data_IF_220800740697
#
_entry.id   IF_220800740697
#
_cell.length_a   1.000
_cell.length_b   1.000
_cell.length_c   1.000
_cell.angle_alpha   90.00
_cell.angle_beta   90.00
_cell.angle_gamma   90.00
#
_symmetry.space_group_name_H-M   'P 1'
#
loop_
_entity.id
_entity.type
_entity.pdbx_description
1 polymer ?
#
# COMPACT_ATOMS: atom_id res chain seq x y z
N UNK A 1 -20.28 -1.87 -45.04
CA UNK A 1 -19.11 -1.32 -43.67
C UNK A 1 -18.04 -1.01 -44.18
N UNK A 2 -17.19 0.24 -44.68
CA UNK A 2 -15.84 0.84 -45.10
C UNK A 2 -15.16 -0.56 -44.73
N UNK A 3 -14.10 -1.70 -44.96
CA UNK A 3 -13.35 -1.98 -44.59
C UNK A 3 -11.96 -1.16 -44.02
N UNK A 4 -11.85 -0.45 -43.01
CA UNK A 4 -10.69 0.36 -42.23
C UNK A 4 -9.54 0.11 -42.53
N UNK A 5 -9.07 0.05 -43.19
CA UNK A 5 -7.31 -0.35 -43.91
C UNK A 5 -6.30 0.28 -42.66
N UNK A 6 -5.84 -0.70 -41.97
CA UNK A 6 -4.96 0.07 -40.85
C UNK A 6 -3.65 -1.04 -41.36
N UNK A 7 -2.97 0.59 -42.26
CA UNK A 7 -1.59 0.31 -42.72
C UNK A 7 -0.51 -0.41 -41.67
N UNK A 8 -0.17 -0.02 -40.81
CA UNK A 8 -0.14 -0.59 -39.95
C UNK A 8 0.30 -2.18 -39.59
N UNK A 9 -1.04 -2.90 -39.51
CA UNK A 9 -1.64 -4.13 -39.77
C UNK A 9 -0.92 -4.64 -40.61
N UNK A 10 -1.20 -4.39 -42.06
CA UNK A 10 -0.97 -5.06 -43.18
C UNK A 10 0.73 -4.86 -43.46
N UNK A 11 1.68 -4.14 -42.85
CA UNK A 11 2.79 -3.90 -42.79
C UNK A 11 3.40 -5.00 -41.86
N UNK A 12 3.14 -5.15 -40.62
CA UNK A 12 3.54 -6.42 -39.72
C UNK A 12 3.20 -8.06 -40.62
N UNK A 13 1.71 -8.06 -41.09
CA UNK A 13 1.97 -9.14 -41.87
C UNK A 13 2.47 -9.65 -43.01
N UNK A 14 3.11 -8.85 -43.39
CA UNK A 14 4.32 -8.80 -44.58
C UNK A 14 5.34 -8.82 -44.30
N UNK A 15 5.87 -8.65 -43.14
CA UNK A 15 6.76 -8.71 -42.18
C UNK A 15 7.38 -10.12 -42.06
N UNK A 16 8.77 -10.65 -41.73
CA UNK A 16 10.00 -11.65 -41.45
C UNK A 16 10.54 -11.03 -40.27
N UNK A 17 10.96 -12.48 -39.46
CA UNK A 17 11.56 -12.11 -38.36
C UNK A 17 12.34 -10.68 -38.42
N UNK A 18 13.16 -11.02 -39.60
CA UNK A 18 14.58 -9.95 -39.88
C UNK A 18 13.90 -8.81 -40.45
N UNK A 19 12.73 -8.14 -40.94
CA UNK A 19 12.41 -7.29 -40.90
C UNK A 19 12.97 -5.99 -40.12
N UNK A 20 12.57 -4.92 -40.50
CA UNK A 20 12.95 -3.84 -39.37
C UNK A 20 11.66 -3.29 -38.88
N UNK A 21 11.41 -3.34 -37.32
CA UNK A 21 10.57 -3.25 -36.72
C UNK A 21 10.07 -1.79 -36.46
N UNK A 22 8.77 -1.12 -36.55
CA UNK A 22 8.65 -0.20 -36.32
C UNK A 22 8.90 0.80 -35.44
N UNK A 23 9.31 1.98 -35.18
CA UNK A 23 10.29 2.81 -34.42
C UNK A 23 8.84 3.56 -33.73
N UNK A 24 9.02 3.76 -32.14
CA UNK A 24 8.22 4.77 -31.46
C UNK A 24 7.65 5.37 -32.02
N UNK A 25 7.99 6.21 -32.91
CA UNK A 25 7.70 7.35 -34.02
C UNK A 25 6.39 7.08 -34.77
N UNK A 26 6.84 6.24 -35.75
CA UNK A 26 6.25 5.62 -36.41
C UNK A 26 4.93 4.87 -35.95
N UNK A 27 4.91 4.21 -35.06
CA UNK A 27 3.42 3.68 -33.96
C UNK A 27 3.07 5.05 -33.71
N UNK A 28 3.47 6.41 -33.36
CA UNK A 28 2.54 7.42 -32.33
C UNK A 28 1.95 7.54 -33.30
N UNK A 29 2.18 7.86 -34.86
CA UNK A 29 1.99 8.84 -35.81
C UNK A 29 0.36 7.38 -35.90
N UNK A 30 0.99 6.33 -36.10
CA UNK A 30 -0.11 5.65 -36.95
C UNK A 30 -1.27 5.25 -36.08
N UNK A 31 -1.38 5.08 -34.54
CA UNK A 31 -2.36 4.95 -33.43
C UNK A 31 -3.20 6.24 -33.56
N UNK A 32 -2.54 7.66 -33.42
CA UNK A 32 -2.76 8.91 -34.00
C UNK A 32 -4.04 9.15 -34.65
N UNK A 33 -3.36 8.41 -35.71
CA UNK A 33 -4.36 8.60 -37.39
C UNK A 33 -5.32 7.99 -37.52
N UNK A 34 -5.42 6.58 -36.81
CA UNK A 34 -6.08 5.37 -36.89
C UNK A 34 -7.36 5.91 -35.88
N UNK A 35 -6.52 6.72 -34.17
CA UNK A 35 -8.05 7.13 -33.87
C UNK A 35 -8.70 8.39 -33.80
N UNK A 36 -8.01 9.09 -35.07
CA UNK A 36 -8.60 10.06 -35.53
C UNK A 36 -9.71 9.39 -36.64
N UNK A 37 -9.80 8.63 -37.46
CA UNK A 37 -10.75 7.88 -38.28
C UNK A 37 -11.68 7.29 -37.71
N UNK A 38 -11.33 6.28 -36.04
CA UNK A 38 -11.95 4.99 -35.73
C UNK A 38 -12.59 5.22 -34.82
N UNK A 39 -11.87 6.80 -33.99
CA UNK A 39 -11.99 7.03 -31.99
C UNK A 39 -11.38 5.83 -31.48
N UNK A 40 -12.56 5.73 -30.38
CA UNK A 40 -12.50 4.84 -29.34
C UNK A 40 -11.99 2.96 -29.15
N UNK A 41 -11.91 2.69 -31.04
CA UNK A 41 -11.93 1.33 -31.53
C UNK A 41 -10.63 1.06 -31.84
N UNK A 42 -9.83 2.18 -32.03
CA UNK A 42 -8.25 2.57 -32.50
C UNK A 42 -7.39 1.74 -31.98
N UNK A 43 -7.70 1.95 -30.29
CA UNK A 43 -7.40 0.69 -29.45
C UNK A 43 -7.30 -0.46 -29.73
N UNK A 44 -8.41 -1.23 -30.16
CA UNK A 44 -8.60 -2.57 -30.27
C UNK A 44 -7.77 -3.24 -31.30
N UNK A 45 -7.71 -2.43 -32.95
CA UNK A 45 -7.01 -2.67 -33.83
C UNK A 45 -5.41 -2.59 -33.07
N UNK A 46 -5.16 -2.08 -32.62
CA UNK A 46 -3.96 -1.34 -32.41
C UNK A 46 -3.25 -2.58 -30.98
N UNK A 47 -4.09 -3.16 -30.21
CA UNK A 47 -4.00 -4.15 -29.12
C UNK A 47 -4.00 -5.55 -30.45
N UNK A 48 -4.27 -5.66 -31.69
CA UNK A 48 -4.23 -6.75 -32.24
C UNK A 48 -3.07 -6.71 -33.29
N UNK A 49 -2.39 -5.64 -33.66
CA UNK A 49 -0.66 -5.16 -34.31
C UNK A 49 0.18 -5.41 -33.03
N UNK A 50 -0.42 -5.67 -32.13
CA UNK A 50 0.85 -5.59 -30.89
C UNK A 50 1.10 -7.44 -31.22
N UNK A 51 -0.17 -8.12 -30.43
CA UNK A 51 0.17 -9.48 -30.53
C UNK A 51 0.45 -9.97 -32.15
N UNK A 52 -0.03 -9.64 -33.04
CA UNK A 52 0.98 -10.32 -34.06
C UNK A 52 2.55 -9.37 -34.42
N UNK A 53 3.11 -8.25 -34.18
CA UNK A 53 4.53 -7.90 -33.83
C UNK A 53 5.00 -8.72 -33.22
N UNK A 54 4.43 -9.29 -31.74
CA UNK A 54 4.98 -9.90 -31.23
C UNK A 54 5.28 -11.44 -31.30
N UNK A 55 3.81 -12.34 -32.09
CA UNK A 55 4.39 -13.09 -33.00
C UNK A 55 5.60 -13.27 -33.87
N UNK A 56 5.73 -11.94 -34.54
CA UNK A 56 6.64 -11.72 -35.99
C UNK A 56 7.97 -11.62 -35.46
N UNK A 57 8.35 -10.66 -34.57
CA UNK A 57 9.75 -10.05 -34.17
C UNK A 57 9.71 -10.71 -32.79
N UNK A 58 8.75 -11.12 -32.07
CA UNK A 58 9.31 -11.37 -30.46
C UNK A 58 9.14 -10.38 -29.43
N UNK A 59 8.50 -11.10 -28.42
CA UNK A 59 7.78 -10.14 -27.29
C UNK A 59 8.30 -9.04 -26.81
N UNK A 60 10.20 -9.32 -26.70
CA UNK A 60 10.95 -8.64 -25.98
C UNK A 60 11.05 -7.37 -26.98
N UNK A 61 11.54 -7.49 -28.49
CA UNK A 61 11.48 -6.67 -29.45
C UNK A 61 10.56 -5.63 -29.66
N UNK A 62 9.25 -6.11 -29.23
CA UNK A 62 8.30 -5.11 -29.85
C UNK A 62 7.29 -4.74 -28.42
N UNK A 63 8.01 -4.52 -26.99
CA UNK A 63 7.48 -3.70 -26.01
C UNK A 63 7.26 -2.75 -25.82
N UNK A 64 7.84 -1.77 -26.79
CA UNK A 64 7.66 -0.01 -27.13
C UNK A 64 6.01 0.01 -27.77
N UNK A 65 5.53 -1.08 -28.14
CA UNK A 65 4.11 -0.52 -28.86
C UNK A 65 3.42 -0.64 -27.94
N UNK A 66 3.67 -1.05 -26.50
CA UNK A 66 2.95 -1.43 -24.96
C UNK A 66 2.96 0.06 -24.05
N UNK A 67 4.22 0.82 -25.26
CA UNK A 67 4.57 1.77 -24.37
C UNK A 67 3.82 3.49 -25.16
N UNK A 68 3.44 3.05 -26.14
CA UNK A 68 2.95 4.07 -27.23
C UNK A 68 1.54 3.85 -26.47
N UNK A 69 1.04 2.80 -26.87
CA UNK A 69 -0.61 2.48 -26.56
C UNK A 69 -0.69 3.02 -25.02
N UNK A 70 0.27 2.87 -23.82
CA UNK A 70 -0.23 3.36 -22.63
C UNK A 70 -0.03 5.14 -23.12
N UNK A 71 1.04 5.37 -23.43
CA UNK A 71 1.49 6.81 -23.17
C UNK A 71 -0.06 7.98 -23.80
N UNK A 72 -0.63 7.58 -25.04
CA UNK A 72 -1.49 7.98 -25.53
C UNK A 72 -2.90 7.74 -24.89
N UNK A 73 -3.06 6.14 -23.82
CA UNK A 73 -4.47 5.99 -22.73
C UNK A 73 -4.22 6.79 -21.97
N UNK A 74 -3.22 6.37 -21.13
CA UNK A 74 -3.54 6.94 -19.95
C UNK A 74 -2.61 8.79 -19.44
N UNK A 75 -3.69 9.85 -18.71
CA UNK A 75 -3.69 10.72 -18.78
C UNK A 75 -2.74 10.85 -17.38
N UNK A 76 -2.02 11.83 -17.10
CA UNK A 76 -1.67 12.61 -15.57
C UNK A 76 -3.02 12.63 -14.64
N UNK A 77 -2.79 12.23 -13.74
CA UNK A 77 -4.06 12.32 -12.77
C UNK A 77 -3.62 13.94 -11.70
N UNK A 78 -4.48 14.63 -11.32
CA UNK A 78 -4.47 15.77 -10.43
C UNK A 78 -3.23 14.84 -9.34
N UNK A 79 -2.32 15.83 -8.34
CA UNK A 79 -1.51 15.31 -7.25
C UNK A 79 -3.02 14.74 -6.20
N UNK A 80 -2.87 13.81 -6.01
CA UNK A 80 -3.41 13.37 -4.46
C UNK A 80 -2.92 14.45 -3.22
N UNK A 81 -3.77 14.65 -2.62
CA UNK A 81 -4.17 15.16 -1.41
C UNK A 81 -2.77 14.90 -0.41
N UNK A 82 -1.57 15.52 0.22
CA UNK A 82 -1.03 15.00 0.92
C UNK A 82 -1.82 14.99 2.46
N UNK A 83 -1.41 14.31 3.22
CA UNK A 83 -2.15 14.15 4.67
C UNK A 83 -2.50 14.90 5.49
N UNK A 84 -1.53 15.99 5.31
CA UNK A 84 -1.92 17.55 6.23
C UNK A 84 -3.20 18.23 5.25
N UNK A 85 -2.91 18.18 3.63
CA UNK A 85 -3.89 18.75 3.21
C UNK A 85 -4.97 18.00 3.33
N UNK A 86 -5.30 16.91 3.82
CA UNK A 86 -6.97 16.06 3.88
C UNK A 86 -7.06 16.20 5.65
N UNK A 87 -6.32 16.44 6.11
CA UNK A 87 -6.67 16.68 7.57
C UNK A 87 -7.21 18.26 7.70
N UNK A 88 -6.75 19.33 7.23
CA UNK A 88 -7.21 20.50 6.76
C UNK A 88 -8.15 20.31 6.17
N UNK A 89 -8.45 19.58 4.98
CA UNK A 89 -10.20 19.58 4.80
C UNK A 89 -11.11 19.25 5.78
N UNK A 90 -10.93 17.91 6.35
CA UNK A 90 -11.41 17.65 7.61
C UNK A 90 -11.65 18.51 8.75
N UNK A 91 -10.58 19.19 9.20
CA UNK A 91 -10.76 20.49 9.59
C UNK A 91 -11.83 21.66 9.78
N UNK A 92 -11.64 22.04 7.84
CA UNK A 92 -12.59 23.02 7.69
C UNK A 92 -14.04 23.13 7.54
N UNK A 93 -14.17 21.28 7.35
CA UNK A 93 -15.94 20.87 7.21
C UNK A 93 -16.20 20.91 8.95
N UNK A 94 -15.89 21.28 9.91
CA UNK A 94 -16.20 20.89 11.89
C UNK A 94 -16.75 22.70 11.46
N UNK A 95 -18.10 22.81 11.95
CA UNK A 95 -17.88 24.38 12.89
C UNK A 95 -17.49 24.81 13.66
N UNK A 96 -17.66 26.44 13.63
CA UNK A 96 -16.87 27.09 14.16
C UNK A 96 -17.51 26.88 15.90
N UNK A 97 -16.63 26.82 16.53
CA UNK A 97 -15.06 27.68 16.80
C UNK A 97 -14.23 26.13 16.45
N UNK A 98 -14.90 25.42 16.58
CA UNK A 98 -14.10 23.52 16.23
C UNK A 98 -12.94 23.74 15.25
N UNK A 99 -13.16 24.00 13.82
CA UNK A 99 -12.70 24.32 12.43
C UNK A 99 -10.90 25.15 13.11
N UNK A 100 -11.27 26.34 13.76
CA UNK A 100 -9.66 26.93 13.95
C UNK A 100 -8.93 26.40 14.62
N UNK A 101 -9.63 25.59 15.77
CA UNK A 101 -9.00 24.98 16.77
C UNK A 101 -7.90 24.19 16.31
N UNK A 102 -8.28 23.09 15.41
CA UNK A 102 -7.97 21.93 14.78
C UNK A 102 -6.95 22.41 13.45
N UNK A 103 -7.28 23.86 12.99
CA UNK A 103 -6.52 24.01 11.87
C UNK A 103 -4.95 24.95 12.40
N UNK A 104 -5.02 25.45 13.83
CA UNK A 104 -4.60 26.06 14.71
C UNK A 104 -2.97 24.47 15.15
N UNK A 105 -3.77 23.23 15.58
CA UNK A 105 -3.13 22.40 15.68
C UNK A 105 -2.57 21.55 14.93
N UNK A 106 -3.06 21.52 13.30
CA UNK A 106 -2.75 21.40 12.51
C UNK A 106 -1.45 22.21 11.84
N UNK A 107 -1.22 23.38 12.14
CA UNK A 107 -0.26 24.26 12.02
C UNK A 107 1.01 23.82 12.87
N UNK A 108 0.88 23.84 14.22
CA UNK A 108 1.56 23.46 15.48
C UNK A 108 2.22 22.22 15.03
N UNK A 109 1.65 20.99 14.68
CA UNK A 109 2.04 19.70 14.85
C UNK A 109 3.14 19.49 13.32
N UNK A 110 2.55 20.39 12.02
CA UNK A 110 3.05 20.09 10.95
C UNK A 110 4.52 20.80 10.63
N UNK A 111 4.73 21.65 11.58
CA UNK A 111 6.13 22.57 11.93
C UNK A 111 7.03 21.50 12.70
N UNK A 112 6.27 20.63 13.40
CA UNK A 112 7.21 20.01 14.77
C UNK A 112 7.39 20.56 15.57
N UNK A 113 6.51 21.91 15.84
CA UNK A 113 6.98 22.81 17.07
C UNK A 113 6.39 22.25 18.62
N UNK A 114 7.40 21.68 19.30
CA UNK A 114 6.95 21.42 20.57
C UNK A 114 7.10 23.21 21.37
N UNK A 115 5.69 23.53 21.73
CA UNK A 115 5.68 24.36 22.47
C UNK A 115 5.53 23.94 23.80
N UNK A 116 5.63 24.52 24.83
CA UNK A 116 5.41 23.89 26.36
C UNK A 116 4.51 23.10 26.89
N UNK A 117 4.95 21.92 26.66
CA UNK A 117 3.57 20.73 26.84
C UNK A 117 2.77 20.48 25.47
N UNK A 118 2.84 20.85 24.75
CA UNK A 118 1.94 20.37 23.19
C UNK A 118 2.59 19.20 22.44
N UNK A 119 1.78 18.12 22.80
CA UNK A 119 2.09 17.35 21.76
C UNK A 119 1.60 17.17 20.48
N UNK A 120 2.93 17.45 19.74
CA UNK A 120 2.98 16.91 18.34
C UNK A 120 2.06 15.76 17.47
N UNK A 121 0.95 15.85 16.77
CA UNK A 121 0.02 14.61 16.75
C UNK A 121 0.45 14.42 14.79
N UNK A 122 0.53 13.36 14.63
CA UNK A 122 0.30 13.02 13.51
C UNK A 122 -0.72 13.53 12.53
N UNK A 123 -1.01 13.79 11.56
CA UNK A 123 -1.71 14.45 10.64
C UNK A 123 -3.15 13.50 10.49
N UNK A 124 -2.68 12.28 10.16
CA UNK A 124 -3.59 11.01 9.91
C UNK A 124 -4.51 10.82 11.26
N UNK A 125 -3.80 11.51 12.35
CA UNK A 125 -4.61 11.43 13.95
C UNK A 125 -5.18 12.11 13.75
N UNK A 126 -5.14 13.96 13.55
CA UNK A 126 -5.69 14.96 13.71
C UNK A 126 -7.11 14.44 12.57
N UNK A 127 -6.77 14.25 10.76
CA UNK A 127 -7.93 13.93 10.22
C UNK A 127 -8.96 13.13 10.87
N UNK A 128 -8.60 11.90 11.62
CA UNK A 128 -9.49 10.92 12.28
C UNK A 128 -10.08 11.55 13.51
N UNK A 129 -9.69 12.04 13.56
CA UNK A 129 -9.83 13.09 15.23
C UNK A 129 -10.77 14.03 14.64
N UNK A 130 -11.14 14.87 13.79
CA UNK A 130 -11.55 16.09 13.39
C UNK A 130 -13.01 14.94 12.83
N UNK A 131 -12.78 13.95 11.86
CA UNK A 131 -13.64 13.01 11.59
C UNK A 131 -15.02 12.50 12.79
N UNK A 132 -14.35 12.36 13.32
CA UNK A 132 -14.83 12.16 14.87
C UNK A 132 -15.82 12.47 15.72
N UNK A 133 -15.22 13.47 15.42
CA UNK A 133 -15.52 14.89 16.24
C UNK A 133 -16.62 15.42 15.73
N UNK A 134 -17.01 15.71 13.88
CA UNK A 134 -17.87 15.80 13.19
C UNK A 134 -19.00 14.86 13.24
N UNK A 135 -18.62 13.43 13.59
CA UNK A 135 -19.97 12.59 13.41
C UNK A 135 -20.18 12.87 14.91
N UNK A 136 -20.06 13.03 16.63
CA UNK A 136 -20.53 13.06 17.48
C UNK A 136 -21.21 14.29 17.54
N UNK A 137 -21.09 15.22 17.09
CA UNK A 137 -21.39 16.52 17.22
C UNK A 137 -23.33 16.51 16.50
N UNK A 138 -23.13 15.50 15.31
CA UNK A 138 -24.21 15.38 14.69
C UNK A 138 -25.49 14.51 15.39
N UNK A 139 -24.54 13.57 15.97
CA UNK A 139 -24.85 12.61 17.07
C UNK A 139 -26.17 13.33 18.20
N UNK A 140 -25.25 14.36 19.09
CA UNK A 140 -25.26 14.98 19.45
C UNK A 140 -26.62 16.13 19.43
N UNK A 141 -26.84 16.69 17.99
CA UNK A 141 -27.79 17.43 17.80
C UNK A 141 -29.33 16.80 17.03
N UNK A 142 -28.91 14.91 16.32
CA UNK A 142 -29.74 14.17 16.40
C UNK A 142 -30.88 13.44 17.81
N UNK A 143 -29.69 13.65 18.86
CA UNK A 143 -30.57 13.08 20.08
C UNK A 143 -31.18 14.19 21.08
N UNK A 144 -30.70 15.08 20.57
CA UNK A 144 -30.67 16.85 21.59
C UNK A 144 -30.34 16.68 22.87
N UNK A 145 -29.05 16.20 22.50
CA UNK A 145 -28.19 16.36 23.81
C UNK A 145 -26.85 17.28 23.70
N UNK A 146 -26.16 17.47 24.13
CA UNK A 146 -25.22 18.38 24.62
C UNK A 146 -23.68 17.66 24.25
N UNK A 147 -22.77 18.53 23.41
CA UNK A 147 -21.73 17.86 22.93
C UNK A 147 -20.60 17.89 24.06
N UNK A 148 -20.93 18.41 25.10
CA UNK A 148 -19.76 17.95 26.30
C UNK A 148 -19.75 16.55 26.38
N UNK A 149 -19.21 15.73 25.95
CA UNK A 149 -18.71 14.06 26.14
C UNK A 149 -19.30 13.82 27.71
N UNK A 150 -19.72 13.33 28.15
CA UNK A 150 -20.20 12.41 29.17
C UNK A 150 -20.23 11.07 29.29
N UNK A 151 -20.09 10.28 30.58
CA UNK A 151 -20.11 8.30 30.04
C UNK A 151 -21.36 8.00 29.70
N UNK A 152 -22.43 8.98 29.91
CA UNK A 152 -23.66 8.61 29.41
C UNK A 152 -23.93 8.94 27.84
N UNK A 153 -23.38 9.90 27.58
CA UNK A 153 -23.36 10.13 26.15
C UNK A 153 -22.72 9.30 24.93
N UNK A 154 -21.41 8.88 25.72
CA UNK A 154 -20.29 7.96 25.24
C UNK A 154 -21.44 6.97 25.03
N UNK A 155 -21.66 6.46 26.08
CA UNK A 155 -22.36 5.08 25.92
C UNK A 155 -23.29 5.06 25.19
N UNK A 156 -24.42 5.77 24.80
CA UNK A 156 -25.32 6.06 23.85
C UNK A 156 -24.56 6.35 22.50
N UNK A 157 -24.26 7.00 21.95
CA UNK A 157 -23.25 7.03 20.86
C UNK A 157 -22.46 5.71 20.60
N UNK A 158 -21.77 4.82 21.47
CA UNK A 158 -21.33 3.81 21.29
C UNK A 158 -22.21 2.70 20.95
N UNK A 159 -22.97 2.47 21.61
CA UNK A 159 -24.51 1.92 21.12
C UNK A 159 -25.34 1.99 19.67
N UNK A 160 -25.61 3.30 19.44
CA UNK A 160 -25.91 3.67 18.26
C UNK A 160 -24.94 3.40 16.93
N UNK A 161 -23.64 3.20 16.86
CA UNK A 161 -22.89 2.95 16.01
C UNK A 161 -22.64 1.56 16.08
N UNK A 162 -22.88 0.50 17.24
CA UNK A 162 -23.18 -1.00 17.19
C UNK A 162 -24.35 -1.74 16.58
N UNK A 163 -25.28 -0.77 16.95
CA UNK A 163 -26.45 -0.72 16.23
C UNK A 163 -26.91 -0.35 14.73
N UNK A 164 -25.89 0.28 14.01
CA UNK A 164 -25.67 0.52 12.84
C UNK A 164 -26.94 1.86 12.35
N UNK A 165 -27.35 2.02 13.61
CA UNK A 165 -28.20 3.49 13.54
C UNK A 165 -27.70 4.41 12.57
N UNK A 166 -26.66 4.77 12.58
CA UNK A 166 -25.88 6.03 12.15
C UNK A 166 -26.03 6.08 10.57
N UNK A 167 -26.45 7.02 9.85
CA UNK A 167 -26.31 7.57 8.99
C UNK A 167 -26.05 7.04 7.25
N UNK A 168 -26.56 6.90 6.59
CA UNK A 168 -26.90 6.62 5.01
C UNK A 168 -25.85 7.91 4.15
N UNK A 169 -26.13 9.29 4.91
CA UNK A 169 -25.51 9.96 4.00
C UNK A 169 -24.12 10.72 4.07
N UNK A 170 -23.22 10.11 5.04
CA UNK A 170 -21.77 10.51 5.15
C UNK A 170 -20.73 9.83 4.02
N UNK A 171 -21.35 8.49 3.28
CA UNK A 171 -20.54 8.11 2.44
C UNK A 171 -20.47 8.18 0.95
N UNK A 172 -21.55 8.74 0.97
CA UNK A 172 -21.99 9.39 -0.84
C UNK A 172 -20.96 10.47 -1.13
N UNK A 173 -20.24 10.99 -0.41
CA UNK A 173 -19.01 11.88 -0.72
C UNK A 173 -17.79 11.33 -0.99
N UNK A 174 -18.07 10.01 -0.76
CA UNK A 174 -16.34 9.02 -1.12
C UNK A 174 -16.58 8.91 -2.87
N UNK A 175 -16.55 9.53 -3.99
CA UNK A 175 -16.73 9.63 -5.36
C UNK A 175 -15.65 8.79 -5.55
N UNK A 176 -16.05 7.22 -5.21
CA UNK A 176 -15.44 6.50 -5.92
C UNK A 176 -16.68 5.53 -6.47
N UNK A 177 -17.72 5.84 -7.88
CA UNK A 177 -18.86 5.23 -8.52
C UNK A 177 -18.64 3.82 -8.68
N UNK A 178 -18.71 2.96 -7.53
CA UNK A 178 -19.57 1.56 -7.47
C UNK A 178 -20.46 1.68 -6.70
N UNK A 179 -21.52 1.53 -6.63
CA UNK A 179 -23.04 1.83 -5.96
C UNK A 179 -23.04 -0.04 -5.30
N UNK A 180 -22.34 -0.13 -4.09
CA UNK A 180 -23.29 -1.29 -3.32
C UNK A 180 -24.09 -1.08 -2.97
N UNK A 181 -25.33 -1.41 -2.98
CA UNK A 181 -26.47 -1.48 -2.30
C UNK A 181 -26.26 -2.07 -0.65
N UNK A 182 -24.88 -2.26 -0.13
CA UNK A 182 -24.75 -3.45 1.08
C UNK A 182 -25.37 -2.33 2.02
N UNK A 183 -26.02 -3.93 3.18
CA UNK A 183 -26.61 -3.37 4.22
C UNK A 183 -24.87 -2.86 5.14
N UNK A 184 -25.32 -1.99 5.65
CA UNK A 184 -24.53 -1.24 6.43
C UNK A 184 -24.09 -1.87 7.68
N UNK A 185 -23.02 -2.94 7.51
CA UNK A 185 -22.29 -3.77 8.75
C UNK A 185 -22.08 -2.73 10.54
N UNK A 186 -22.61 -3.40 11.51
CA UNK A 186 -22.34 -2.79 12.35
C UNK A 186 -20.85 -2.39 12.77
N UNK A 187 -20.28 -1.30 13.37
CA UNK A 187 -18.94 -0.58 13.28
C UNK A 187 -18.35 -1.70 14.36
N UNK A 188 -17.40 -2.21 13.96
CA UNK A 188 -16.64 -3.11 15.16
C UNK A 188 -16.40 -2.78 16.55
N UNK A 189 -16.23 -3.08 17.56
CA UNK A 189 -15.85 -3.00 18.70
C UNK A 189 -14.38 -1.34 18.89
N UNK A 190 -13.35 -2.60 18.47
CA UNK A 190 -12.11 -1.67 17.75
C UNK A 190 -12.50 -0.46 17.43
N UNK A 191 -13.37 -0.56 16.58
CA UNK A 191 -13.48 0.78 15.40
C UNK A 191 -14.50 1.98 16.95
N UNK A 192 -15.38 1.39 17.63
CA UNK A 192 -16.12 1.83 18.28
C UNK A 192 -15.34 2.79 19.53
N UNK A 193 -14.61 2.04 20.25
CA UNK A 193 -13.22 2.65 21.33
C UNK A 193 -12.54 3.46 20.62
N UNK A 194 -11.90 3.47 19.38
CA UNK A 194 -11.34 4.23 18.85
C UNK A 194 -12.33 5.63 18.33
N UNK A 195 -13.43 5.67 17.79
CA UNK A 195 -13.92 7.04 18.04
C UNK A 195 -13.91 7.38 19.80
N UNK A 196 -14.41 6.96 20.49
CA UNK A 196 -14.64 7.38 21.75
C UNK A 196 -13.38 8.38 22.35
N UNK A 197 -12.47 7.42 21.97
CA UNK A 197 -10.87 8.01 22.06
C UNK A 197 -10.49 9.36 21.97
N UNK A 198 -11.36 9.36 19.99
CA UNK A 198 -10.73 10.39 19.27
C UNK A 198 -11.75 11.76 19.59
N UNK A 199 -12.91 11.62 20.52
CA UNK A 199 -14.01 12.24 20.44
C UNK A 199 -13.78 13.31 22.27
N UNK A 200 -13.36 12.62 22.88
CA UNK A 200 -12.67 12.80 24.69
C UNK A 200 -11.22 13.96 23.68
N UNK A 201 -10.50 13.36 23.52
CA UNK A 201 -9.03 13.92 22.56
C UNK A 201 -9.73 15.13 22.00
N UNK A 202 -10.55 15.09 21.05
CA UNK A 202 -11.28 16.93 20.43
C UNK A 202 -11.49 17.59 21.22
N UNK A 203 -12.23 16.78 22.42
CA UNK A 203 -12.47 17.99 23.41
C UNK A 203 -12.12 18.36 23.87
N UNK A 204 -10.81 17.61 24.27
CA UNK A 204 -9.14 18.08 25.38
C UNK A 204 -8.78 19.54 24.56
N UNK A 205 -8.81 19.58 23.16
CA UNK A 205 -8.03 20.29 22.47
C UNK A 205 -8.67 21.59 22.89
N UNK A 206 -9.55 21.53 22.92
CA UNK A 206 -10.26 23.26 23.65
C UNK A 206 -10.40 23.31 24.91
N UNK A 207 -10.90 22.23 25.61
CA UNK A 207 -10.52 22.53 27.04
C UNK A 207 -9.35 22.07 27.42
N UNK A 208 -8.08 22.02 27.22
CA UNK A 208 -7.01 21.53 28.13
C UNK A 208 -7.27 21.71 29.49
N UNK A 209 -7.25 20.45 30.50
CA UNK A 209 -7.28 20.30 31.70
C UNK A 209 -8.53 19.73 31.85
N UNK A 210 -9.55 19.16 30.44
CA UNK A 210 -10.81 18.39 30.92
C UNK A 210 -10.62 17.07 31.51
N UNK A 211 -11.17 16.62 32.34
CA UNK A 211 -11.43 15.10 32.88
C UNK A 211 -12.68 14.68 33.41
N UNK A 212 -13.24 13.86 33.15
CA UNK A 212 -14.36 12.93 33.76
C UNK A 212 -13.91 11.47 34.09
N UNK A 213 -14.44 11.09 35.18
CA UNK A 213 -13.93 9.36 35.44
C UNK A 213 -15.06 8.85 34.79
N UNK A 214 -15.90 9.37 34.49
CA UNK A 214 -17.17 8.86 34.17
C UNK A 214 -16.71 8.53 32.39
N UNK A 215 -16.08 9.44 31.61
CA UNK A 215 -15.24 9.13 30.56
C UNK A 215 -14.54 8.16 30.28
N UNK A 216 -13.35 8.03 31.64
CA UNK A 216 -12.56 7.14 31.49
C UNK A 216 -13.10 6.06 31.65
N UNK A 217 -14.05 5.83 32.15
CA UNK A 217 -14.66 4.60 32.53
C UNK A 217 -14.82 3.93 31.38
N UNK A 218 -15.99 4.53 30.54
CA UNK A 218 -16.62 4.38 29.04
C UNK A 218 -15.14 3.49 28.42
N UNK A 219 -14.25 4.61 28.22
CA UNK A 219 -13.35 4.56 27.08
C UNK A 219 -12.54 3.16 27.70
N UNK A 220 -11.98 2.86 29.02
CA UNK A 220 -11.34 1.88 29.46
C UNK A 220 -12.41 0.50 29.24
N UNK A 221 -13.45 0.58 29.77
CA UNK A 221 -14.59 -0.02 28.75
C UNK A 221 -14.43 -1.47 28.08
N UNK A 222 -14.74 -0.36 26.86
CA UNK A 222 -14.90 -0.22 25.40
C UNK A 222 -12.94 -0.59 24.51
N UNK A 223 -12.56 0.05 25.82
CA UNK A 223 -11.12 -0.86 25.31
C UNK A 223 -10.73 -1.79 25.12
N UNK A 224 -10.88 -2.12 26.68
CA UNK A 224 -10.91 -3.89 26.97
C UNK A 224 -11.61 -4.61 26.22
N UNK A 225 -13.25 -4.81 26.27
CA UNK A 225 -13.56 -5.27 25.38
C UNK A 225 -13.22 -5.52 23.59
N UNK A 226 -12.61 -4.10 22.88
CA UNK A 226 -12.04 -4.32 21.97
C UNK A 226 -10.99 -5.19 22.04
N UNK A 227 -10.36 -5.64 23.08
CA UNK A 227 -8.50 -6.26 22.98
C UNK A 227 -9.46 -7.56 23.14
N UNK A 228 -10.63 -7.97 24.15
CA UNK A 228 -11.14 -9.62 24.47
C UNK A 228 -11.89 -9.80 23.51
N UNK A 229 -12.32 -9.09 22.52
CA UNK A 229 -13.19 -9.75 20.73
C UNK A 229 -12.26 -9.52 20.08
N UNK A 230 -11.03 -9.40 19.92
CA UNK A 230 -9.55 -9.33 18.93
C UNK A 230 -9.83 -8.64 18.22
N UNK A 231 -8.95 -8.65 16.38
CA UNK A 231 -9.12 -8.31 15.50
C UNK A 231 -10.10 -8.96 14.29
N UNK A 232 -11.16 -8.69 14.18
CA UNK A 232 -11.85 -9.69 13.31
C UNK A 232 -11.22 -10.21 11.79
N UNK A 233 -10.35 -9.14 11.62
CA UNK A 233 -9.38 -9.11 10.41
C UNK A 233 -8.20 -10.42 10.53
N UNK A 234 -7.69 -10.48 12.13
CA UNK A 234 -7.25 -11.35 11.84
C UNK A 234 -7.83 -12.62 12.60
N UNK A 235 -7.77 -13.63 11.60
CA UNK A 235 -7.90 -15.13 11.93
C UNK A 235 -7.26 -15.85 11.91
N UNK A 236 -6.86 -17.16 12.59
CA UNK A 236 -5.51 -18.50 12.42
C UNK A 236 -5.43 -18.88 10.67
N UNK A 237 -6.50 -18.39 10.09
CA UNK A 237 -6.44 -19.57 9.39
C UNK A 237 -5.54 -18.31 7.89
N UNK A 238 -5.19 -17.84 8.35
CA UNK A 238 -4.41 -16.38 7.35
C UNK A 238 -2.81 -16.97 7.90
N UNK A 239 -2.38 -17.95 8.64
CA UNK A 239 -1.17 -18.32 9.05
C UNK A 239 -0.77 -19.15 7.37
N UNK A 240 0.02 -18.40 6.85
CA UNK A 240 0.56 -19.26 5.58
C UNK A 240 2.01 -19.30 5.60
N UNK A 241 2.89 -20.07 5.14
CA UNK A 241 4.55 -19.76 5.17
C UNK A 241 4.79 -18.64 4.47
N UNK A 242 5.69 -18.40 4.70
CA UNK A 242 6.22 -16.79 4.18
C UNK A 242 7.24 -17.07 2.75
N UNK A 243 7.74 -18.55 2.79
CA UNK A 243 8.39 -18.77 1.78
C UNK A 243 7.57 -19.26 0.70
N UNK A 244 6.47 -19.75 1.04
CA UNK A 244 5.25 -19.96 0.00
C UNK A 244 5.19 -18.97 -0.32
N UNK A 245 4.58 -17.87 -0.06
CA UNK A 245 4.29 -16.38 -0.38
C UNK A 245 5.26 -15.61 -1.44
N UNK A 246 6.88 -15.94 -0.60
CA UNK A 246 8.32 -15.07 -1.62
C UNK A 246 7.90 -16.36 -3.12
N UNK A 247 7.83 -17.79 -2.85
CA UNK A 247 7.54 -18.53 -4.24
C UNK A 247 6.82 -18.12 -5.15
N UNK A 248 5.70 -17.70 -4.81
CA UNK A 248 4.22 -17.14 -5.23
C UNK A 248 4.75 -15.73 -5.99
N UNK A 249 5.35 -15.30 -5.56
CA UNK A 249 6.18 -13.93 -6.34
C UNK A 249 7.36 -14.28 -7.25
N UNK A 250 7.87 -15.53 -7.07
CA UNK A 250 8.51 -15.73 -8.53
C UNK A 250 8.31 -16.39 -9.19
N UNK A 251 6.96 -16.99 -9.08
CA UNK A 251 6.17 -17.85 -10.09
C UNK A 251 5.16 -16.43 -11.22
N UNK A 252 4.51 -15.79 -10.36
CA UNK A 252 4.26 -14.43 -11.05
C UNK A 252 5.18 -13.84 -11.61
N UNK A 253 6.23 -13.44 -11.60
CA UNK A 253 7.37 -12.86 -12.21
C UNK A 253 7.52 -13.72 -13.90
N UNK A 254 7.86 -15.27 -13.39
CA UNK A 254 7.90 -16.17 -14.53
C UNK A 254 6.70 -16.38 -15.63
N UNK A 255 5.62 -16.05 -14.95
CA UNK A 255 4.33 -15.67 -15.39
C UNK A 255 4.16 -14.82 -16.35
N UNK A 256 4.59 -13.78 -16.31
CA UNK A 256 5.11 -12.66 -16.11
C UNK A 256 6.23 -12.55 -18.19
N UNK A 257 6.83 -13.49 -17.77
CA UNK A 257 8.16 -13.65 -18.89
C UNK A 257 7.60 -14.86 -19.88
N UNK A 258 6.36 -15.16 -19.14
CA UNK A 258 6.01 -16.17 -20.64
C UNK A 258 5.06 -15.73 -21.30
N UNK A 259 4.55 -14.47 -21.03
CA UNK A 259 3.50 -14.18 -22.23
C UNK A 259 4.41 -13.61 -23.66
N UNK A 260 2.76 -14.34 -24.02
CA UNK A 260 3.00 -13.56 -26.00
C UNK A 260 3.34 -12.24 -26.04
N UNK A 261 2.92 -11.30 -24.78
CA UNK A 261 3.48 -10.12 -24.99
C UNK A 261 4.05 -9.21 -23.87
N UNK A 262 4.93 -8.85 -24.57
CA UNK A 262 5.60 -7.47 -22.97
C UNK A 262 5.05 -6.72 -23.04
N UNK A 263 4.13 -6.39 -22.82
CA UNK A 263 3.43 -5.24 -22.46
C UNK A 263 3.26 -4.93 -20.76
N UNK A 264 2.42 -3.86 -20.99
CA UNK A 264 2.17 -3.36 -19.67
C UNK A 264 1.19 -4.25 -18.49
N UNK A 265 0.71 -5.32 -19.06
CA UNK A 265 -0.26 -6.11 -18.27
C UNK A 265 0.94 -7.33 -17.62
N UNK A 266 2.06 -7.57 -18.77
CA UNK A 266 3.32 -8.14 -18.40
C UNK A 266 4.23 -7.61 -17.02
N UNK A 267 4.29 -6.26 -17.63
CA UNK A 267 4.86 -5.60 -16.51
C UNK A 267 4.38 -5.15 -15.20
N UNK A 268 3.08 -5.22 -14.73
CA UNK A 268 2.09 -5.37 -13.93
C UNK A 268 1.79 -6.55 -13.07
N UNK A 269 2.14 -7.83 -13.84
CA UNK A 269 1.80 -9.13 -12.63
C UNK A 269 3.56 -9.43 -12.38
N UNK A 270 4.42 -9.09 -13.51
CA UNK A 270 5.91 -9.18 -12.87
C UNK A 270 6.13 -8.23 -11.62
N UNK A 271 5.92 -6.65 -11.57
CA UNK A 271 5.67 -5.56 -10.63
C UNK A 271 4.95 -6.14 -9.18
N UNK A 272 3.68 -7.38 -9.28
CA UNK A 272 2.84 -7.60 -8.52
C UNK A 272 3.80 -9.12 -7.82
N UNK A 273 4.60 -9.76 -8.60
CA UNK A 273 5.36 -10.78 -7.88
C UNK A 273 6.86 -10.18 -7.56
N UNK A 274 7.48 -9.43 -7.28
CA UNK A 274 8.02 -8.38 -6.59
C UNK A 274 7.30 -7.96 -5.36
N UNK A 275 6.50 -7.64 -5.50
CA UNK A 275 5.42 -6.66 -3.98
C UNK A 275 5.90 -8.31 -3.18
N UNK A 276 5.25 -9.41 -3.80
CA UNK A 276 5.35 -10.16 -2.75
C UNK A 276 6.56 -10.94 -2.44
N UNK A 277 7.48 -11.14 -3.39
CA UNK A 277 9.34 -11.49 -3.00
C UNK A 277 10.04 -10.59 -1.73
N UNK A 278 9.60 -9.40 -2.52
CA UNK A 278 10.20 -8.52 -1.57
C UNK A 278 9.85 -7.82 -0.15
N UNK A 279 8.05 -8.09 -0.22
CA UNK A 279 7.41 -8.08 0.73
C UNK A 279 7.50 -8.45 2.08
N UNK A 280 8.01 -10.03 1.56
CA UNK A 280 8.73 -11.04 2.81
C UNK A 280 9.82 -10.77 3.18
N UNK A 281 10.55 -10.84 1.54
CA UNK A 281 12.79 -10.22 2.37
C UNK A 281 12.44 -9.30 3.35
N UNK A 282 11.51 -8.56 3.41
CA UNK A 282 11.55 -6.68 3.87
C UNK A 282 10.07 -6.57 4.72
N UNK A 283 9.70 -7.18 5.45
CA UNK A 283 8.49 -7.54 6.18
C UNK A 283 8.08 -5.94 6.76
N UNK A 284 7.81 -4.77 5.97
CA UNK A 284 7.25 -3.77 6.22
C UNK A 284 6.14 -2.97 5.77
N UNK A 285 5.58 -2.06 6.78
CA UNK A 285 3.70 -1.73 6.05
C UNK A 285 3.95 -1.49 5.14
N UNK A 286 2.79 -1.76 3.84
CA UNK A 286 2.36 -1.25 3.46
C UNK A 286 2.49 0.13 2.80
N UNK A 287 2.52 1.07 3.68
CA UNK A 287 3.13 2.29 3.80
C UNK A 287 4.74 2.71 3.39
N UNK A 288 5.50 1.80 3.75
CA UNK A 288 7.13 1.85 3.62
C UNK A 288 7.24 1.30 2.48
N UNK A 289 6.36 0.36 2.02
CA UNK A 289 6.57 -0.57 0.62
C UNK A 289 6.19 0.60 -0.65
N UNK A 290 5.13 1.28 -0.14
CA UNK A 290 4.87 2.13 -1.52
C UNK A 290 5.67 3.67 -1.54
N UNK A 291 6.46 3.79 -0.91
CA UNK A 291 7.70 5.22 -1.26
C UNK A 291 9.04 4.29 -1.96
N UNK A 292 8.78 2.73 -2.20
CA UNK A 292 10.43 2.21 -2.82
C UNK A 292 10.16 3.02 -4.35
N UNK A 293 11.50 3.24 -4.24
CA UNK A 293 11.85 4.09 -5.51
C UNK A 293 13.37 3.84 -6.15
N UNK A 294 13.83 3.58 -7.19
CA UNK A 294 15.46 2.88 -7.71
C UNK A 294 15.81 4.62 -7.64
N UNK A 295 16.84 4.27 -7.00
CA UNK A 295 18.25 5.39 -6.63
C UNK A 295 17.63 6.47 -5.76
N UNK A 296 16.50 5.87 -4.61
CA UNK A 296 16.09 7.02 -3.83
C UNK A 296 16.15 6.28 -2.24
N UNK A 297 14.93 5.42 -2.52
CA UNK A 297 14.90 4.49 -1.65
C UNK A 297 15.10 3.19 -1.52
N UNK A 298 15.46 2.62 -2.66
CA UNK A 298 15.91 1.24 -3.67
C UNK A 298 17.20 1.51 -4.11
N UNK A 299 18.39 0.69 -3.63
CA UNK A 299 19.47 0.57 -4.30
C UNK A 299 20.13 -0.30 -4.41
N UNK A 300 20.51 -0.65 -5.91
CA UNK A 300 21.52 -2.43 -5.86
C UNK A 300 23.11 -1.59 -6.33
N UNK A 301 23.91 -1.51 -5.48
CA UNK A 301 24.89 -0.59 -5.37
C UNK A 301 26.11 -1.78 -5.83
N UNK A 302 25.82 -2.78 -5.63
CA UNK A 302 26.76 -4.41 -6.11
C UNK A 302 26.07 -5.48 -6.29
N UNK A 303 26.17 -6.27 -7.53
CA UNK A 303 25.83 -7.50 -7.57
C UNK A 303 25.52 -7.99 -6.38
N UNK A 304 23.72 -9.09 -6.57
CA UNK A 304 23.26 -9.21 -5.37
C UNK A 304 22.90 -8.91 -3.86
N UNK A 305 23.54 -7.31 -3.93
CA UNK A 305 22.75 -6.33 -2.21
C UNK A 305 22.30 -5.78 -2.57
N UNK A 306 21.36 -5.72 -2.33
CA UNK A 306 20.17 -4.86 -1.99
C UNK A 306 20.41 -3.50 -0.92
N UNK A 307 20.60 -2.65 -0.89
CA UNK A 307 20.05 -1.33 0.16
C UNK A 307 18.50 -0.99 -0.30
N UNK A 308 18.06 -0.74 0.90
CA UNK A 308 16.75 -0.76 0.98
C UNK A 308 17.21 1.01 2.29
N UNK A 309 16.37 2.72 1.67
CA UNK A 309 16.41 3.44 2.67
C UNK A 309 14.99 3.99 2.35
N UNK A 310 14.00 4.06 3.72
CA UNK A 310 13.08 4.36 3.90
C UNK A 310 12.91 5.76 4.79
N UNK A 311 12.62 7.00 4.08
CA UNK A 311 12.41 8.45 5.21
C UNK A 311 11.32 7.94 6.24
N UNK A 312 11.92 8.27 7.57
CA UNK A 312 10.49 8.38 8.59
C UNK A 312 8.94 8.97 8.40
N UNK A 313 9.23 9.70 7.29
CA UNK A 313 7.78 10.12 7.43
C UNK A 313 6.79 8.95 6.81
N UNK A 314 7.69 8.16 6.05
CA UNK A 314 7.06 6.38 5.38
C UNK A 314 6.65 5.76 6.50
N UNK A 315 7.47 6.02 7.65
CA UNK A 315 7.42 4.67 8.94
C UNK A 315 6.90 5.32 9.84
N UNK A 316 5.99 4.31 10.77
CA UNK A 316 5.23 4.34 11.90
C UNK A 316 5.61 5.07 13.36
N UNK A 317 6.54 5.86 12.83
CA UNK A 317 7.09 7.04 13.81
C UNK A 317 6.17 7.85 14.21
N UNK A 318 6.33 8.04 15.87
CA UNK A 318 5.81 9.35 16.39
C UNK A 318 6.37 10.55 15.43
N UNK A 319 5.20 11.81 15.20
CA UNK A 319 5.36 12.70 14.07
C UNK A 319 6.65 13.64 14.37
N UNK A 320 7.14 14.18 15.56
CA UNK A 320 8.55 14.90 15.81
C UNK A 320 9.56 14.08 15.27
N UNK A 321 9.57 12.69 15.23
CA UNK A 321 11.10 12.14 14.97
C UNK A 321 10.67 11.75 13.44
N UNK A 322 9.67 12.25 12.81
CA UNK A 322 10.03 11.62 11.01
C UNK A 322 10.84 12.42 10.13
N UNK A 323 11.32 13.48 10.65
CA UNK A 323 11.94 14.32 10.12
C UNK A 323 13.61 13.33 10.22
N UNK A 324 14.05 12.88 11.29
CA UNK A 324 15.40 13.16 11.60
C UNK A 324 15.82 11.47 11.39
N UNK A 325 14.65 10.39 11.50
CA UNK A 325 15.10 8.94 11.25
C UNK A 325 14.63 8.72 10.27
N UNK A 326 15.68 7.42 9.79
CA UNK A 326 15.48 6.37 8.23
C UNK A 326 15.68 5.12 9.32
N UNK A 327 14.55 4.43 8.20
CA UNK A 327 15.23 2.83 8.26
C UNK A 327 16.23 2.67 7.18
N UNK A 328 16.89 1.99 7.42
CA UNK A 328 18.47 1.78 6.50
C UNK A 328 17.94 -0.13 6.49
N UNK A 329 18.24 -1.04 5.30
CA UNK A 329 18.72 -1.92 5.52
C UNK A 329 19.36 -2.58 4.40
N UNK A 330 20.52 -3.36 4.50
CA UNK A 330 21.45 -3.85 3.68
C UNK A 330 21.36 -5.42 3.51
N UNK A 331 20.94 -6.17 2.54
CA UNK A 331 21.15 -7.58 2.74
C UNK A 331 21.96 -8.26 1.18
N UNK A 332 21.46 -9.63 1.37
CA UNK A 332 22.25 -10.35 0.58
C UNK A 332 21.09 -11.36 -0.58
N UNK A 333 20.37 -11.17 -1.13
CA UNK A 333 19.46 -12.03 -2.11
C UNK A 333 19.86 -12.09 -3.70
N UNK A 334 20.32 -12.71 -4.15
CA UNK A 334 20.96 -13.03 -5.47
C UNK A 334 19.33 -13.22 -6.80
N UNK A 335 18.42 -13.69 -6.26
CA UNK A 335 17.36 -14.13 -6.92
C UNK A 335 16.26 -13.20 -7.28
N UNK A 336 16.20 -11.90 -6.04
CA UNK A 336 15.45 -10.45 -5.63
C UNK A 336 16.22 -9.66 -6.31
N UNK A 337 17.68 -9.89 -6.14
CA UNK A 337 18.45 -8.67 -6.82
C UNK A 337 18.39 -9.24 -8.52
N UNK A 338 18.66 -10.05 -9.26
CA UNK A 338 17.87 -10.39 -10.53
C UNK A 338 17.10 -10.04 -11.01
N UNK A 339 16.06 -10.45 -10.66
CA UNK A 339 14.45 -9.86 -10.72
C UNK A 339 14.43 -8.17 -10.35
N UNK A 340 14.87 -7.71 -9.51
CA UNK A 340 14.91 -6.21 -9.64
C UNK A 340 15.60 -5.75 -10.28
N UNK A 341 17.08 -5.93 -11.21
CA UNK A 341 17.70 -5.66 -12.30
C UNK A 341 16.30 -6.18 -13.35
N UNK A 342 16.72 -7.28 -13.61
CA UNK A 342 15.79 -7.28 -14.97
C UNK A 342 14.33 -5.71 -14.69
N UNK A 343 13.67 -6.32 -14.13
CA UNK A 343 12.38 -5.65 -13.63
C UNK A 343 12.77 -4.36 -13.96
N UNK A 344 13.91 -3.61 -13.44
CA UNK A 344 14.05 -1.76 -13.58
C UNK A 344 14.70 -1.84 -15.34
N UNK A 345 15.19 -2.96 -15.77
CA UNK A 345 15.46 -2.49 -17.26
C UNK A 345 14.91 -2.93 -18.11
N UNK A 346 13.61 -4.32 -18.29
CA UNK A 346 12.83 -4.53 -19.33
C UNK A 346 11.22 -4.49 -19.23
N UNK A 347 10.76 -4.17 -17.72
CA UNK A 347 9.44 -4.06 -17.29
C UNK A 347 9.12 -2.28 -16.75
N UNK A 348 10.07 -2.08 -15.54
CA UNK A 348 9.65 -0.45 -15.35
C UNK A 348 9.68 0.14 -16.34
N UNK A 349 10.13 0.22 -17.88
CA UNK A 349 10.08 1.42 -18.51
C UNK A 349 8.43 1.30 -19.41
N UNK A 350 7.71 0.07 -19.33
CA UNK A 350 6.38 -0.03 -19.70
C UNK A 350 5.48 0.72 -18.88
N UNK A 351 5.46 0.81 -17.97
CA UNK A 351 5.19 2.12 -16.96
C UNK A 351 4.96 3.42 -17.72
N UNK A 352 6.28 4.25 -17.43
CA UNK A 352 6.68 5.39 -17.51
C UNK A 352 8.00 5.60 -17.48
N UNK A 353 8.45 6.67 -17.73
CA UNK A 353 10.13 7.20 -17.43
C UNK A 353 10.22 7.17 -16.02
N UNK A 354 9.31 7.00 -14.54
CA UNK A 354 9.89 7.33 -13.66
C UNK A 354 10.48 6.32 -12.93
N UNK A 355 10.49 6.18 -11.94
CA UNK A 355 11.70 5.23 -10.71
C UNK A 355 10.79 4.90 -9.56
N UNK A 356 9.63 4.97 -9.29
CA UNK A 356 9.01 3.77 -8.25
C UNK A 356 8.87 2.94 -8.52
N UNK A 357 8.83 2.12 -7.60
CA UNK A 357 9.24 0.32 -7.79
C UNK A 357 7.76 -0.22 -8.10
N UNK A 358 6.77 0.56 -7.60
CA UNK A 358 5.12 -0.14 -8.42
C UNK A 358 4.65 1.01 -8.50
N UNK A 359 4.31 1.32 -9.81
CA UNK A 359 4.31 2.42 -10.45
C UNK A 359 2.51 2.18 -10.33
N UNK A 360 1.79 2.88 -10.63
CA UNK A 360 0.47 2.84 -10.70
C UNK A 360 -0.03 2.59 -12.62
N UNK A 361 -1.58 1.36 -12.48
CA UNK A 361 -1.66 1.69 -13.94
C UNK A 361 -2.56 2.42 -14.36
N UNK A 362 -3.15 3.52 -13.28
CA UNK A 362 -3.76 4.56 -13.75
C UNK A 362 -3.84 5.43 -13.60
N UNK A 363 -2.11 6.28 -13.15
CA UNK A 363 -1.76 7.85 -13.11
C UNK A 363 0.07 7.31 -12.99
N UNK A 364 0.60 8.07 -14.26
CA UNK A 364 1.65 7.57 -14.76
C UNK A 364 3.14 8.50 -13.97
N UNK A 365 2.18 9.19 -12.98
CA UNK A 365 2.84 10.29 -11.90
C UNK A 365 3.05 9.56 -10.65
N UNK A 366 2.22 8.69 -10.46
CA UNK A 366 1.96 8.26 -9.08
C UNK A 366 2.50 6.80 -8.94
N UNK A 367 2.80 6.35 -7.65
CA UNK A 367 3.54 4.59 -7.25
C UNK A 367 1.54 4.01 -7.04
N UNK A 368 1.18 2.87 -6.85
CA UNK A 368 0.21 2.06 -5.91
C UNK A 368 0.35 2.81 -5.02
N UNK A 369 -1.19 2.92 -4.14
CA UNK A 369 -1.27 3.54 -2.98
C UNK A 369 -0.55 2.49 -2.08
N UNK A 370 -0.91 2.56 -0.40
CA UNK A 370 -0.67 1.71 0.34
C UNK A 370 -2.11 1.23 0.66
N UNK A 371 -3.34 1.82 -0.03
CA UNK A 371 -4.91 0.64 0.19
C UNK A 371 -4.00 -0.21 -1.04
N UNK A 372 -3.92 0.21 -1.88
CA UNK A 372 -3.58 -0.45 -3.21
C UNK A 372 -2.57 -1.72 -3.19
N UNK A 373 -1.92 -1.65 -1.95
CA UNK A 373 -0.78 -2.57 -1.68
C UNK A 373 -1.56 -3.52 -0.85
N UNK A 374 -2.10 -2.98 0.36
CA UNK A 374 -3.17 -4.04 0.55
C UNK A 374 -3.83 -5.05 0.17
N UNK A 375 -4.84 -4.50 -1.14
CA UNK A 375 -5.66 -5.01 -2.00
C UNK A 375 -5.14 -5.68 -2.25
N UNK A 376 -4.01 -5.57 -3.42
CA UNK A 376 -3.43 -6.54 -4.07
C UNK A 376 -2.72 -7.92 -3.11
N UNK A 377 -1.84 -7.71 -2.10
CA UNK A 377 -1.51 -8.36 -0.94
C UNK A 377 -2.35 -9.98 -0.63
N UNK A 378 -3.72 -9.58 -0.06
CA UNK A 378 -4.72 -10.15 0.05
C UNK A 378 -5.41 -11.34 -1.12
N UNK A 379 -5.73 -10.30 -2.55
CA UNK A 379 -6.16 -10.77 -3.33
C UNK A 379 -5.50 -11.66 -4.07
N UNK A 380 -3.73 -11.58 -4.23
CA UNK A 380 -3.46 -12.51 -4.60
C UNK A 380 -3.33 -13.91 -3.97
N UNK A 381 -3.12 -13.76 -2.17
CA UNK A 381 -2.57 -14.74 -1.64
C UNK A 381 -3.87 -15.36 -1.58
N UNK A 382 -5.50 -14.34 -1.28
CA UNK A 382 -6.34 -15.47 -1.79
C UNK A 382 -6.57 -16.57 -2.79
N UNK A 383 -6.34 -15.95 -4.22
CA UNK A 383 -6.51 -16.21 -5.51
C UNK A 383 -6.03 -17.77 -5.12
N UNK A 384 -4.45 -18.19 -4.65
CA UNK A 384 -3.79 -19.09 -4.55
C UNK A 384 -3.90 -20.00 -3.72
N UNK A 385 -3.97 -19.40 -2.40
CA UNK A 385 -3.90 -20.18 -1.11
C UNK A 385 -5.43 -20.24 -0.05
N UNK A 386 -6.33 -19.83 -0.83
CA UNK A 386 -8.10 -19.88 -0.30
C UNK A 386 -7.96 -18.98 0.56
N UNK A 387 -7.15 -17.63 1.11
CA UNK A 387 -7.22 -17.31 2.38
C UNK A 387 -6.70 -15.91 2.12
N UNK A 388 -6.64 -14.94 2.46
CA UNK A 388 -6.56 -13.38 2.21
C UNK A 388 -5.64 -12.96 2.83
N UNK A 389 -4.53 -13.56 2.85
CA UNK A 389 -3.06 -12.59 3.62
C UNK A 389 -2.94 -11.47 3.64
N UNK A 390 -3.40 -10.37 4.51
CA UNK A 390 -2.67 -9.08 4.59
C UNK A 390 -1.54 -8.71 4.23
N UNK A 391 -0.88 -7.73 4.12
CA UNK A 391 0.44 -7.43 4.39
C UNK A 391 0.82 -7.14 5.69
N UNK A 392 -0.06 -6.70 6.62
CA UNK A 392 0.52 -6.91 7.88
C UNK A 392 0.56 -8.36 8.74
N UNK A 393 -0.64 -9.21 7.90
CA UNK A 393 0.11 -10.60 8.02
C UNK A 393 1.17 -11.28 7.92
N UNK A 394 2.11 -10.92 6.18
CA UNK A 394 3.01 -11.12 5.85
C UNK A 394 4.09 -11.29 7.18
N UNK A 395 4.46 -10.13 8.00
CA UNK A 395 4.91 -9.83 8.96
C UNK A 395 4.59 -10.73 9.67
N UNK A 396 3.76 -11.09 10.59
CA UNK A 396 3.41 -12.24 11.47
C UNK A 396 4.00 -13.41 11.10
N UNK A 397 3.84 -13.45 9.64
CA UNK A 397 4.11 -15.13 9.23
C UNK A 397 5.55 -15.25 8.79
N UNK A 398 6.02 -14.30 8.70
CA UNK A 398 8.08 -14.20 8.64
C UNK A 398 8.09 -14.65 9.95
N UNK A 399 7.66 -13.68 10.73
CA UNK A 399 8.48 -13.59 12.11
C UNK A 399 7.89 -15.44 12.79
N UNK A 400 7.23 -16.15 12.45
CA UNK A 400 6.71 -17.73 12.97
C UNK A 400 7.10 -18.22 12.23
N UNK A 401 7.69 -18.33 10.94
CA UNK A 401 8.54 -19.01 10.53
C UNK A 401 10.11 -19.05 10.63
N UNK A 402 10.15 -18.08 10.50
CA UNK A 402 11.72 -17.47 11.09
C UNK A 402 11.96 -17.85 13.01
N UNK A 403 10.89 -18.04 13.13
CA UNK A 403 11.45 -18.95 15.07
C UNK A 403 10.96 -20.32 14.72
N UNK A 404 10.32 -20.91 13.82
CA UNK A 404 10.04 -22.08 13.82
C UNK A 404 11.18 -23.24 12.69
N UNK A 405 12.10 -22.65 12.08
CA UNK A 405 12.76 -22.62 10.69
C UNK A 405 14.42 -22.33 11.23
N UNK A 406 14.83 -21.54 11.79
CA UNK A 406 15.80 -20.48 12.17
C UNK A 406 16.50 -21.01 13.81
N UNK A 407 17.50 -21.47 13.66
CA UNK A 407 18.19 -22.13 15.34
C UNK A 407 18.27 -20.69 16.42
N UNK A 408 18.00 -19.32 15.92
CA UNK A 408 17.85 -18.40 16.72
C UNK A 408 16.96 -17.42 16.20
N UNK A 409 15.86 -18.09 15.35
CA UNK A 409 14.51 -17.39 15.00
C UNK A 409 14.08 -16.40 15.91
N UNK A 410 13.45 -17.02 17.75
CA UNK A 410 12.56 -16.14 18.43
C UNK A 410 13.62 -14.96 18.49
N UNK A 411 15.25 -14.99 18.58
CA UNK A 411 15.63 -13.66 19.21
C UNK A 411 16.28 -13.16 17.82
N UNK A 412 16.10 -13.33 16.70
CA UNK A 412 15.79 -12.53 15.56
C UNK A 412 14.90 -11.43 14.92
N UNK A 413 13.47 -12.34 16.05
CA UNK A 413 12.08 -11.70 14.89
C UNK A 413 12.44 -10.14 15.12
N UNK A 414 12.49 -9.61 16.70
CA UNK A 414 12.71 -7.84 16.70
C UNK A 414 13.28 -7.36 15.45
N UNK A 415 14.75 -7.78 14.95
CA UNK A 415 15.41 -7.54 14.73
C UNK A 415 15.03 -7.65 13.00
N UNK A 416 14.43 -8.21 12.54
CA UNK A 416 13.80 -8.91 10.91
C UNK A 416 12.29 -7.81 10.75
N UNK A 417 12.14 -7.30 11.98
CA UNK A 417 11.08 -6.66 11.97
C UNK A 417 11.24 -5.32 12.16
N UNK A 418 12.56 -5.18 12.34
CA UNK A 418 12.43 -3.53 13.15
C UNK A 418 11.60 -3.29 14.24
N UNK A 419 11.93 -3.97 15.17
CA UNK A 419 11.44 -3.24 16.81
C UNK A 419 12.14 -2.65 17.15
N UNK A 420 12.33 -1.90 17.95
CA UNK A 420 13.37 -1.16 18.55
C UNK A 420 13.38 -1.14 20.07
N UNK A 421 12.47 -2.28 20.90
CA UNK A 421 13.11 -2.41 22.34
C UNK A 421 13.12 -3.75 22.91
N UNK A 422 14.23 -3.63 23.51
CA UNK A 422 14.16 -4.49 24.81
C UNK A 422 15.70 -4.15 25.49
N UNK A 423 15.43 -3.18 26.06
CA UNK A 423 16.49 -2.84 27.30
C UNK A 423 18.76 -2.21 27.05
N UNK A 424 18.75 -0.92 26.82
CA UNK A 424 19.65 -0.44 26.46
C UNK A 424 21.40 -0.99 27.14
N UNK A 425 21.35 -2.25 27.00
CA UNK A 425 22.79 -2.93 27.19
C UNK A 425 22.94 -3.75 25.85
N UNK A 426 22.16 -4.39 25.38
CA UNK A 426 22.38 -4.98 24.43
C UNK A 426 22.39 -4.83 23.22
N UNK A 427 22.80 -3.68 22.26
CA UNK A 427 22.08 -3.10 21.60
C UNK A 427 23.44 -3.03 20.36
N UNK A 428 24.29 -3.37 20.82
CA UNK A 428 25.33 -3.80 20.14
C UNK A 428 25.75 -5.70 19.81
N UNK A 429 25.17 -6.25 20.81
CA UNK A 429 24.94 -7.34 20.27
C UNK A 429 23.69 -7.97 19.54
N UNK A 430 22.97 -7.23 19.74
CA UNK A 430 21.15 -8.32 19.47
C UNK A 430 21.16 -7.52 17.71
N UNK A 431 22.24 -6.51 17.97
CA UNK A 431 22.77 -5.57 16.21
C UNK A 431 23.41 -6.90 15.22
N UNK A 432 24.12 -7.41 15.96
CA UNK A 432 25.29 -8.65 15.34
C UNK A 432 24.42 -9.96 15.32
N UNK A 433 23.48 -9.72 16.13
CA UNK A 433 22.67 -11.60 16.12
C UNK A 433 21.62 -11.36 15.12
N UNK A 434 20.94 -10.18 14.92
CA UNK A 434 19.77 -9.26 14.60
C UNK A 434 20.02 -9.55 12.81
N UNK A 435 21.18 -9.21 12.82
CA UNK A 435 21.99 -8.98 11.13
C UNK A 435 22.10 -10.41 11.05
N UNK A 436 23.21 -11.60 11.63
CA UNK A 436 23.65 -12.43 11.38
C UNK A 436 22.01 -13.15 11.27
N UNK A 437 20.71 -13.32 11.90
CA UNK A 437 19.50 -14.17 11.39
C UNK A 437 18.55 -13.45 10.14
N UNK A 438 18.95 -12.24 10.24
CA UNK A 438 18.14 -11.89 9.14
C UNK A 438 19.22 -12.44 7.53
N UNK A 439 20.22 -12.62 7.88
CA UNK A 439 21.15 -13.13 6.24
C UNK A 439 20.76 -15.08 6.53
N UNK A 440 20.49 -15.03 7.83
CA UNK A 440 20.32 -16.61 7.93
C UNK A 440 18.91 -17.08 7.76
N UNK A 441 17.82 -16.12 7.16
CA UNK A 441 16.25 -16.29 7.17
C UNK A 441 16.75 -15.95 5.38
N UNK A 442 17.45 -15.23 4.84
CA UNK A 442 17.19 -14.56 3.18
C UNK A 442 18.48 -15.82 2.51
N UNK A 443 19.27 -16.56 3.67
CA UNK A 443 20.18 -17.36 2.90
C UNK A 443 18.98 -18.73 2.62
N UNK A 444 17.90 -19.19 3.56
CA UNK A 444 16.88 -19.86 4.07
C UNK A 444 15.91 -19.75 2.75
N UNK A 445 15.63 -18.52 2.37
CA UNK A 445 14.67 -18.29 1.58
C UNK A 445 15.08 -19.06 -0.41
N UNK A 446 16.61 -17.96 -0.19
CA UNK A 446 17.26 -18.27 -1.84
C UNK A 446 17.64 -19.87 -1.66
N UNK A 447 17.86 -20.74 -0.42
CA UNK A 447 18.43 -22.44 -0.82
C UNK A 447 17.06 -23.04 -0.89
N UNK A 448 15.95 -22.94 -0.14
CA UNK A 448 14.77 -23.51 -0.50
C UNK A 448 14.02 -23.15 -2.18
N UNK A 449 14.04 -21.72 -2.71
CA UNK A 449 13.93 -21.94 -3.48
C UNK A 449 14.53 -23.01 -5.04
N UNK A 450 15.97 -22.78 -4.73
CA UNK A 450 17.10 -24.12 -5.07
C UNK A 450 16.99 -25.50 -5.19
N UNK A 451 15.92 -25.55 -4.17
CA UNK A 451 15.82 -27.18 -3.78
C UNK A 451 14.28 -27.35 -4.06
N UNK A 452 13.39 -27.91 -4.72
CA UNK A 452 11.87 -28.34 -5.39
C UNK A 452 12.11 -28.86 -4.14
N UNK A 453 11.05 -27.80 -2.86
CA UNK A 453 10.10 -28.87 -2.66
C UNK A 453 8.63 -29.76 -2.31
N UNK A 454 8.66 -31.30 -2.45
CA UNK A 454 7.45 -31.69 -2.51
C UNK A 454 6.41 -31.17 -1.28
N UNK A 455 5.58 -30.67 -1.94
CA UNK A 455 4.41 -29.95 -1.12
C UNK A 455 3.62 -31.17 -0.89
N UNK A 456 3.71 -31.70 0.51
CA UNK A 456 2.60 -32.88 0.45
C UNK A 456 1.64 -32.39 1.09
N UNK A 457 0.58 -32.54 -0.12
CA UNK A 457 -0.43 -31.47 0.14
C UNK A 457 -1.59 -32.93 0.90
#
# INVERSE_FOLDING_TARGET
MTEIVFPLLERIKASGPADPIPTTEELRRSLTDLQSDVGARAFNSFDYAKQLAASVWGAEKTSHFSMVSRELRVTDKRTKADRWQRARRAASGLRSPWDTIFLERIAVSQRAERRDHGVVLSAAYLEATALAWSRWVRHCEMEQVSETPTGTTLEAYARSLMHGQEDAEIMRNRDDGESTQDRKEPVSMRSCSSYLERIVAAYRLRYPGFSSAACEFVLTRYREEAKQAGSPTKTGNQIVGASAIYDLGFEQMDNARNRRVRGVHAARDFRNGLLLALGIALPQRARALSVLEFERTLFLPEPDVILIRIPGSALKLPEAQKQDETFERTFRNPGLYAALAEYRRDYRPLFDTGSWLFPSMLDRTAPISEEQIGKLSGDMTQRVFGVRVTIHRWRDNVATEASEELPIGPRAVPSLLGHRETTTGQRHYDHSQGIKASLEHEDFLDHRRSDPCELLI
#
